data_IF_554095008187
#
_entry.id   IF_554095008187
#
_cell.length_a   1.000
_cell.length_b   1.000
_cell.length_c   1.000
_cell.angle_alpha   90.00
_cell.angle_beta   90.00
_cell.angle_gamma   90.00
#
_symmetry.space_group_name_H-M   'P 1'
#
loop_
_entity.id
_entity.type
_entity.pdbx_description
1 polymer ?
#
# COMPACT_ATOMS: atom_id res chain seq x y z
N UNK A 1 26.74 16.84 -6.93
CA UNK A 1 26.70 15.37 -7.24
C UNK A 1 27.23 14.50 -6.04
N UNK A 2 26.67 13.33 -5.31
CA UNK A 2 26.90 12.75 -4.65
C UNK A 2 27.16 11.11 -4.70
N UNK A 3 28.36 10.70 -5.05
CA UNK A 3 27.98 9.30 -5.48
C UNK A 3 28.69 8.48 -4.23
N UNK A 4 28.23 7.19 -3.70
CA UNK A 4 28.40 6.64 -2.68
C UNK A 4 28.53 5.10 -2.98
N UNK A 5 28.58 4.17 -1.95
CA UNK A 5 28.39 2.77 -1.87
C UNK A 5 28.69 2.33 -0.09
N UNK A 6 27.76 2.32 0.34
CA UNK A 6 27.72 2.07 1.91
C UNK A 6 27.17 0.69 2.55
N UNK A 7 27.47 0.20 2.78
CA UNK A 7 27.66 -1.50 3.00
C UNK A 7 27.88 -2.40 1.94
N UNK A 8 26.45 -2.71 1.06
CA UNK A 8 26.18 -2.91 0.36
C UNK A 8 25.40 -2.49 -1.05
N UNK A 9 25.04 -1.73 -0.09
CA UNK A 9 24.02 -0.46 -1.14
C UNK A 9 24.65 0.56 -2.38
N UNK A 10 24.38 0.93 -3.12
CA UNK A 10 24.68 1.64 -3.73
C UNK A 10 24.31 3.47 -3.90
N UNK A 11 24.53 4.24 -4.05
CA UNK A 11 23.57 5.58 -4.08
C UNK A 11 23.80 6.22 -4.84
N UNK A 12 23.08 7.51 -5.79
CA UNK A 12 23.66 8.14 -6.20
C UNK A 12 23.15 9.73 -6.59
N UNK A 13 23.30 10.74 -5.79
CA UNK A 13 22.25 11.52 -5.43
C UNK A 13 22.44 13.20 -6.36
N UNK A 14 21.90 13.05 -7.44
CA UNK A 14 21.84 14.57 -7.92
C UNK A 14 21.21 15.62 -7.90
N UNK A 15 21.78 16.52 -7.48
CA UNK A 15 20.75 18.16 -6.56
C UNK A 15 21.39 19.39 -7.34
N UNK A 16 20.73 20.35 -6.90
CA UNK A 16 20.75 21.71 -7.10
C UNK A 16 20.17 22.15 -6.07
N UNK A 17 21.23 22.86 -5.07
CA UNK A 17 21.25 23.22 -3.97
C UNK A 17 20.98 25.19 -3.83
N UNK A 18 20.02 25.38 -3.46
CA UNK A 18 19.23 27.19 -3.17
C UNK A 18 19.17 27.11 -1.67
N UNK A 19 19.11 28.54 -1.46
CA UNK A 19 18.97 28.51 0.04
C UNK A 19 17.54 28.58 0.70
N UNK A 20 17.07 28.21 0.25
CA UNK A 20 15.08 28.07 -0.38
C UNK A 20 14.71 26.56 -0.52
N UNK A 21 15.16 25.85 -1.80
CA UNK A 21 14.70 24.43 -1.78
C UNK A 21 15.90 23.72 -2.27
N UNK A 22 15.64 22.49 -2.38
CA UNK A 22 16.48 21.76 -2.99
C UNK A 22 16.14 20.88 -3.85
N UNK A 23 16.30 21.00 -5.59
CA UNK A 23 15.82 20.07 -6.68
C UNK A 23 16.64 18.93 -6.75
N UNK A 24 15.87 17.88 -6.42
CA UNK A 24 16.16 16.56 -6.79
C UNK A 24 16.58 16.38 -8.77
N UNK A 25 17.36 16.40 -9.33
CA UNK A 25 16.92 15.47 -10.50
C UNK A 25 17.67 14.02 -10.88
N UNK A 26 18.17 13.68 -10.20
CA UNK A 26 18.28 12.30 -9.72
C UNK A 26 18.63 11.77 -8.43
N UNK A 27 17.91 10.92 -7.95
CA UNK A 27 18.08 10.25 -6.44
C UNK A 27 17.82 8.50 -6.58
N UNK A 28 19.31 8.21 -7.20
CA UNK A 28 19.19 6.81 -7.02
C UNK A 28 19.47 5.77 -6.11
N UNK A 29 18.65 4.87 -5.72
CA UNK A 29 19.67 4.06 -4.40
C UNK A 29 19.37 2.39 -5.23
N UNK A 30 20.23 1.49 -4.81
CA UNK A 30 20.13 0.17 -5.05
C UNK A 30 21.15 -0.63 -4.11
N UNK A 31 20.04 -1.61 -3.34
CA UNK A 31 20.81 -2.61 -2.95
C UNK A 31 20.27 -4.33 -3.18
N UNK A 32 20.54 -5.24 -2.40
CA UNK A 32 19.78 -6.51 -2.62
C UNK A 32 18.52 -6.80 -3.06
N UNK A 33 17.71 -6.05 -1.93
CA UNK A 33 16.43 -6.23 -1.38
C UNK A 33 15.62 -4.72 -2.02
N UNK A 34 16.27 -3.55 -2.46
CA UNK A 34 15.51 -2.48 -2.53
C UNK A 34 16.22 -1.79 -3.84
N UNK A 35 15.73 -1.36 -4.74
CA UNK A 35 16.22 -0.65 -5.69
C UNK A 35 15.19 0.57 -6.23
N UNK A 36 15.05 1.81 -6.37
CA UNK A 36 14.44 2.97 -6.37
C UNK A 36 15.27 4.49 -7.10
N UNK A 37 14.72 5.12 -8.15
CA UNK A 37 14.69 6.22 -8.75
C UNK A 37 13.93 7.17 -8.21
N UNK A 38 13.83 8.59 -8.06
CA UNK A 38 13.38 9.77 -7.13
C UNK A 38 13.86 10.88 -7.98
N UNK A 39 12.83 11.77 -8.48
CA UNK A 39 13.23 12.99 -8.89
C UNK A 39 11.95 13.71 -7.83
N UNK A 40 12.20 15.60 -7.91
CA UNK A 40 11.55 16.24 -6.94
C UNK A 40 11.83 17.42 -6.57
N UNK A 41 11.23 18.36 -5.76
CA UNK A 41 11.62 19.39 -5.07
C UNK A 41 11.62 19.46 -3.39
N UNK A 42 12.32 19.29 -3.16
CA UNK A 42 12.64 19.62 -1.39
C UNK A 42 12.20 21.31 -0.94
N UNK A 43 11.14 22.16 -0.75
CA UNK A 43 10.96 23.73 -0.59
C UNK A 43 11.65 23.61 1.41
N UNK A 44 12.22 24.50 1.47
CA UNK A 44 13.10 24.73 2.90
C UNK A 44 12.50 25.93 3.48
N UNK A 45 12.07 26.92 3.26
CA UNK A 45 11.09 27.60 3.40
C UNK A 45 10.41 28.22 2.94
N UNK A 46 9.09 28.53 3.71
CA UNK A 46 9.67 28.87 4.99
C UNK A 46 8.85 27.86 5.90
N UNK A 47 8.43 26.84 4.83
CA UNK A 47 8.27 25.31 6.11
C UNK A 47 8.79 23.87 4.55
N UNK A 48 9.01 23.37 5.66
CA UNK A 48 9.76 22.27 4.84
C UNK A 48 8.19 21.55 4.36
N UNK A 49 8.78 21.50 2.79
CA UNK A 49 7.65 20.79 2.15
C UNK A 49 8.67 19.79 0.87
N UNK A 50 8.14 18.76 1.02
CA UNK A 50 8.39 17.46 -0.32
C UNK A 50 7.72 17.19 -1.60
N UNK A 51 8.06 17.62 -2.34
CA UNK A 51 6.83 16.89 -4.27
C UNK A 51 8.26 16.06 -4.58
N UNK A 52 8.02 14.77 -4.31
CA UNK A 52 8.18 13.77 -5.51
C UNK A 52 7.76 12.72 -5.83
N UNK A 53 8.51 12.28 -6.89
CA UNK A 53 7.97 11.71 -7.87
C UNK A 53 8.66 9.93 -8.10
N UNK A 54 8.56 9.24 -7.94
CA UNK A 54 9.53 7.84 -7.11
C UNK A 54 8.96 6.07 -8.39
N UNK A 55 10.20 5.71 -8.95
CA UNK A 55 10.09 4.49 -9.48
C UNK A 55 10.43 3.46 -8.94
N UNK A 56 10.11 2.65 -8.12
CA UNK A 56 10.28 1.35 -7.19
C UNK A 56 11.15 0.16 -8.53
N UNK A 57 12.23 -0.12 -9.22
CA UNK A 57 12.45 -1.03 -9.68
C UNK A 57 12.20 -2.45 -9.50
N UNK A 58 13.12 -2.71 -8.33
CA UNK A 58 13.21 -3.64 -7.27
C UNK A 58 12.37 -3.42 -6.10
N UNK A 59 11.29 -4.45 -5.23
CA UNK A 59 11.18 -4.69 -3.73
C UNK A 59 11.73 -6.05 -3.57
N UNK A 60 12.07 -6.26 -2.30
CA UNK A 60 11.79 -7.63 -1.77
C UNK A 60 10.46 -8.12 -0.69
N UNK A 61 9.28 -7.42 -0.71
CA UNK A 61 8.69 -7.36 0.20
C UNK A 61 8.49 -8.33 1.53
N UNK A 62 9.12 -9.41 1.12
CA UNK A 62 9.25 -10.36 2.34
C UNK A 62 10.89 -10.03 3.43
N UNK A 63 11.23 -9.01 2.93
CA UNK A 63 12.66 -8.78 4.01
C UNK A 63 11.96 -7.17 4.45
N UNK A 64 11.02 -6.41 3.68
CA UNK A 64 10.25 -5.36 4.74
C UNK A 64 9.77 -6.26 6.01
N UNK A 65 9.47 -7.25 5.85
CA UNK A 65 9.10 -7.48 7.22
C UNK A 65 9.30 -7.17 8.62
N UNK A 66 10.80 -7.14 8.70
CA UNK A 66 11.47 -6.50 9.65
C UNK A 66 10.87 -5.02 10.74
N UNK A 67 10.31 -4.56 9.78
CA UNK A 67 9.57 -3.25 10.38
C UNK A 67 8.34 -3.86 10.58
N UNK A 68 9.00 -3.60 12.43
CA UNK A 68 7.39 -3.07 13.32
C UNK A 68 7.19 -1.95 13.23
N UNK A 69 5.70 -1.95 13.94
CA UNK A 69 4.94 -0.60 13.75
C UNK A 69 5.93 0.35 15.33
N UNK A 70 6.18 -0.62 15.97
CA UNK A 70 7.31 0.07 17.20
C UNK A 70 8.40 0.99 16.99
N UNK A 71 8.85 1.27 15.97
CA UNK A 71 9.76 1.62 15.06
C UNK A 71 9.13 2.81 14.32
N UNK A 72 8.34 2.96 13.75
CA UNK A 72 7.31 3.88 13.86
C UNK A 72 6.96 5.43 14.59
N UNK A 73 6.89 5.03 15.69
CA UNK A 73 6.25 5.33 16.83
C UNK A 73 7.77 6.30 17.78
N UNK A 74 9.08 5.67 17.16
CA UNK A 74 10.36 6.16 17.35
C UNK A 74 10.40 7.27 16.49
N UNK A 75 9.35 6.99 15.60
CA UNK A 75 9.63 8.34 14.41
C UNK A 75 8.56 9.38 14.03
N UNK A 76 7.56 9.27 15.65
CA UNK A 76 6.91 10.33 16.11
C UNK A 76 7.10 12.30 15.89
N UNK A 77 8.37 12.07 16.42
CA UNK A 77 9.12 13.53 16.87
C UNK A 77 9.11 14.38 15.27
N UNK A 78 10.00 13.25 14.18
CA UNK A 78 10.15 14.04 12.98
C UNK A 78 8.71 13.91 11.85
N UNK A 79 8.14 12.68 12.09
CA UNK A 79 6.95 12.65 10.86
C UNK A 79 6.02 14.00 11.53
N UNK A 80 5.92 14.42 12.79
CA UNK A 80 4.99 15.85 13.23
C UNK A 80 5.73 16.84 12.53
N UNK A 81 6.50 16.62 11.68
CA UNK A 81 7.42 18.03 10.96
C UNK A 81 6.89 17.78 9.26
N UNK A 82 6.94 16.42 8.94
CA UNK A 82 7.08 16.23 7.57
C UNK A 82 5.72 16.82 6.71
N UNK A 83 5.72 17.32 5.92
CA UNK A 83 5.11 17.42 4.77
C UNK A 83 5.28 16.78 3.10
N UNK A 84 4.98 16.21 3.18
CA UNK A 84 5.68 15.28 2.21
C UNK A 84 4.42 14.53 1.29
N UNK A 85 4.72 14.76 -0.67
CA UNK A 85 4.04 14.38 -1.64
C UNK A 85 4.90 13.41 -2.07
N UNK A 86 4.36 12.49 -2.48
CA UNK A 86 5.27 11.33 -3.36
C UNK A 86 4.59 10.57 -4.17
N UNK A 87 4.75 10.43 -5.47
CA UNK A 87 3.46 9.27 -6.40
C UNK A 87 4.94 8.44 -6.51
N UNK A 88 4.36 7.44 -6.33
CA UNK A 88 5.22 6.25 -6.66
C UNK A 88 4.35 5.24 -7.19
N UNK A 89 5.08 4.90 -8.59
CA UNK A 89 5.37 4.00 -9.36
C UNK A 89 6.29 2.28 -9.26
N UNK A 90 5.55 1.37 -9.10
CA UNK A 90 6.02 0.13 -9.07
C UNK A 90 6.27 -0.30 -10.82
N UNK A 91 7.44 -0.91 -11.02
CA UNK A 91 7.71 -1.01 -12.40
C UNK A 91 8.41 -2.89 -12.34
N UNK A 92 8.35 -3.43 -11.35
CA UNK A 92 9.27 -4.69 -10.73
C UNK A 92 8.76 -5.81 -11.67
N UNK A 93 9.43 -6.44 -12.63
CA UNK A 93 9.60 -7.90 -13.03
C UNK A 93 8.83 -8.41 -12.20
N UNK A 94 9.71 -8.84 -10.80
CA UNK A 94 9.16 -9.79 -9.56
C UNK A 94 7.80 -9.69 -9.21
N UNK A 95 7.27 -8.42 -9.19
CA UNK A 95 5.85 -8.10 -8.75
C UNK A 95 4.69 -8.92 -9.74
N UNK A 96 5.03 -8.79 -11.20
CA UNK A 96 4.22 -9.48 -12.01
C UNK A 96 4.35 -11.06 -11.88
N UNK A 97 5.31 -11.99 -11.32
CA UNK A 97 4.83 -13.17 -10.96
C UNK A 97 4.51 -13.73 -9.57
N UNK A 98 4.03 -12.79 -9.09
CA UNK A 98 2.90 -12.71 -8.08
C UNK A 98 1.98 -12.09 -8.28
N UNK A 99 0.75 -12.03 -7.59
CA UNK A 99 -0.22 -11.29 -7.95
C UNK A 99 -0.72 -10.03 -8.68
N UNK A 100 0.25 -8.92 -8.48
CA UNK A 100 0.09 -8.05 -9.09
C UNK A 100 0.67 -7.62 -9.81
N UNK A 101 0.06 -6.79 -10.93
CA UNK A 101 0.82 -6.62 -12.23
C UNK A 101 1.25 -5.24 -12.27
N UNK A 102 0.62 -4.36 -12.04
CA UNK A 102 1.29 -3.02 -11.78
C UNK A 102 0.57 -2.40 -10.12
N UNK A 103 1.01 -1.43 -9.78
CA UNK A 103 0.78 -0.41 -8.52
C UNK A 103 1.18 0.85 -8.55
N UNK A 104 0.37 1.53 -8.36
CA UNK A 104 0.72 2.91 -8.26
C UNK A 104 0.46 3.69 -6.76
N UNK A 105 1.28 4.37 -6.20
CA UNK A 105 0.94 4.69 -4.61
C UNK A 105 1.05 6.18 -4.95
N UNK A 106 -0.07 6.94 -4.49
CA UNK A 106 -0.22 8.29 -4.22
C UNK A 106 0.14 8.71 -2.33
N UNK A 107 1.17 8.97 -1.83
CA UNK A 107 1.55 8.78 -0.45
C UNK A 107 1.30 10.69 -0.18
N UNK A 108 0.72 11.35 0.53
CA UNK A 108 0.49 11.94 1.23
C UNK A 108 0.51 12.20 2.93
N UNK A 109 1.95 12.72 3.46
CA UNK A 109 1.93 13.11 4.83
C UNK A 109 2.17 14.82 5.11
N UNK A 110 1.03 15.00 5.92
CA UNK A 110 1.05 16.57 6.23
C UNK A 110 1.46 16.25 7.75
N UNK A 111 1.62 16.51 9.00
CA UNK A 111 2.31 16.77 10.56
C UNK A 111 1.21 15.44 11.12
N UNK A 112 1.79 14.43 10.75
CA UNK A 112 1.53 13.35 11.37
C UNK A 112 0.51 12.70 10.47
N UNK A 113 -0.19 13.19 9.62
CA UNK A 113 -1.72 12.31 8.90
C UNK A 113 -1.14 12.08 7.66
N UNK A 114 -1.05 10.68 7.74
CA UNK A 114 -0.91 10.15 6.51
C UNK A 114 -1.92 9.83 5.59
N UNK A 115 -2.17 9.92 4.10
CA UNK A 115 -3.15 9.94 3.30
C UNK A 115 -2.62 9.02 2.04
N UNK A 116 -3.13 8.03 1.96
CA UNK A 116 -2.07 6.80 0.54
C UNK A 116 -3.47 6.32 -0.33
N UNK A 117 -3.17 7.10 -1.69
CA UNK A 117 -4.40 6.90 -2.96
C UNK A 117 -3.33 5.41 -3.83
N UNK A 118 -4.62 4.06 -3.52
CA UNK A 118 -3.77 3.21 -4.07
C UNK A 118 -4.82 2.94 -5.77
N UNK A 119 -3.64 2.70 -6.40
CA UNK A 119 -4.04 1.55 -7.72
C UNK A 119 -3.36 0.81 -8.14
N UNK A 120 -4.08 -0.43 -7.53
CA UNK A 120 -3.64 -1.81 -7.98
C UNK A 120 -4.11 -2.36 -9.70
N UNK A 121 -3.64 -3.34 -10.00
CA UNK A 121 -3.87 -3.75 -11.17
C UNK A 121 -3.43 -5.38 -11.29
N UNK A 122 -3.93 -6.17 -11.26
CA UNK A 122 -4.53 -7.61 -11.10
C UNK A 122 -5.19 -7.67 -12.85
N UNK A 123 -4.65 -8.22 -13.92
CA UNK A 123 -4.50 -8.26 -15.40
C UNK A 123 -5.72 -7.17 -15.79
N UNK A 124 -6.90 -7.63 -15.91
CA UNK A 124 -7.73 -6.16 -16.36
C UNK A 124 -8.08 -5.87 -15.07
N UNK A 125 -8.35 -6.22 -14.10
CA UNK A 125 -8.68 -6.09 -12.35
C UNK A 125 -8.13 -4.94 -11.91
N UNK A 126 -8.90 -3.59 -11.71
CA UNK A 126 -8.75 -2.67 -11.36
C UNK A 126 -9.44 -2.67 -9.55
N UNK A 127 -8.15 -2.71 -8.41
CA UNK A 127 -8.62 -2.00 -6.95
C UNK A 127 -7.69 -0.44 -7.13
N UNK A 128 -8.80 0.38 -6.65
CA UNK A 128 -8.30 1.61 -6.27
C UNK A 128 -9.03 1.88 -4.55
N UNK A 129 -8.02 2.41 -3.95
CA UNK A 129 -8.40 2.00 -2.29
C UNK A 129 -7.59 3.98 -2.07
N UNK A 130 -8.52 4.31 -1.18
CA UNK A 130 -8.01 5.63 -0.04
C UNK A 130 -8.51 5.02 1.19
N UNK A 131 -7.16 5.43 1.38
CA UNK A 131 -6.48 5.73 3.33
C UNK A 131 -5.92 6.52 3.82
N UNK A 132 -6.71 6.58 5.01
CA UNK A 132 -6.10 7.95 5.95
C UNK A 132 -5.83 7.28 7.10
N UNK A 133 -5.04 7.66 7.84
CA UNK A 133 -4.65 7.51 9.16
C UNK A 133 -3.74 8.61 9.64
N UNK A 134 -3.96 9.30 11.60
CA UNK A 134 -3.28 9.87 11.98
C UNK A 134 -2.06 9.21 12.54
N UNK A 135 -1.07 9.50 12.81
CA UNK A 135 0.22 8.46 13.25
C UNK A 135 0.77 9.03 14.88
N UNK A 136 0.30 10.20 15.08
CA UNK A 136 0.03 10.78 16.16
C UNK A 136 -0.98 10.22 17.75
N UNK A 137 -1.86 9.55 17.09
CA UNK A 137 -2.93 9.43 17.66
C UNK A 137 -2.14 8.08 18.60
N UNK A 138 -2.59 7.82 19.85
CA UNK A 138 -2.16 7.00 21.13
C UNK A 138 -2.58 5.97 20.24
N UNK A 139 -3.88 5.70 19.90
CA UNK A 139 -4.38 4.27 19.10
C UNK A 139 -4.49 4.59 17.61
N UNK A 140 -3.33 4.84 16.47
CA UNK A 140 -3.72 4.75 15.01
C UNK A 140 -4.35 4.05 14.59
N UNK A 141 -5.74 4.49 13.83
CA UNK A 141 -6.47 3.68 13.11
C UNK A 141 -6.41 4.03 11.58
N UNK A 142 -5.93 3.12 10.95
CA UNK A 142 -6.17 3.51 9.49
C UNK A 142 -7.35 3.47 8.84
N UNK A 143 -8.33 4.12 8.46
CA UNK A 143 -9.88 4.02 7.79
C UNK A 143 -9.25 3.61 6.13
N UNK A 144 -9.71 3.12 5.59
CA UNK A 144 -9.96 2.49 3.95
C UNK A 144 -11.30 2.13 3.68
N UNK A 145 -10.90 2.95 1.96
CA UNK A 145 -12.42 2.81 1.04
C UNK A 145 -12.03 2.18 0.02
N UNK A 146 -12.34 1.33 -0.40
CA UNK A 146 -11.65 0.53 -1.89
C UNK A 146 -13.09 0.13 -2.70
N UNK A 147 -12.17 0.28 -3.83
CA UNK A 147 -13.57 -0.19 -5.29
C UNK A 147 -12.73 -1.16 -5.58
N UNK A 148 -13.09 -2.65 -5.69
CA UNK A 148 -12.38 -3.38 -6.86
C UNK A 148 -13.30 -3.26 -8.04
N UNK A 149 -12.89 -3.42 -9.21
CA UNK A 149 -13.80 -3.23 -10.46
C UNK A 149 -12.99 -4.40 -11.50
N UNK A 150 -13.47 -5.46 -11.73
CA UNK A 150 -13.34 -6.34 -12.36
C UNK A 150 -13.55 -7.06 -13.86
N UNK A 151 -13.43 -6.31 -14.83
CA UNK A 151 -14.75 -6.62 -15.81
C UNK A 151 -14.75 -8.59 -16.40
N UNK A 152 -14.03 -9.16 -15.60
CA UNK A 152 -14.12 -10.59 -15.85
C UNK A 152 -13.68 -11.38 -14.33
N UNK A 153 -14.55 -11.78 -13.40
CA UNK A 153 -14.52 -12.47 -12.39
C UNK A 153 -14.30 -13.71 -12.44
N UNK A 154 -13.71 -14.91 -13.16
CA UNK A 154 -13.66 -15.72 -13.75
C UNK A 154 -12.17 -15.97 -13.81
N UNK A 155 -11.54 -14.56 -14.65
CA UNK A 155 -10.49 -14.65 -15.11
C UNK A 155 -9.52 -14.28 -13.63
N UNK A 156 -10.14 -13.04 -12.73
CA UNK A 156 -9.86 -12.88 -11.33
C UNK A 156 -9.01 -13.58 -10.70
N UNK A 157 -10.13 -14.75 -10.91
CA UNK A 157 -10.39 -16.12 -9.69
C UNK A 157 -9.06 -17.15 -9.84
N UNK A 158 -9.33 -17.64 -11.64
CA UNK A 158 -8.35 -18.17 -11.46
C UNK A 158 -6.53 -17.71 -11.86
N UNK A 159 -6.55 -16.43 -11.57
CA UNK A 159 -5.04 -16.15 -10.90
C UNK A 159 -4.66 -16.05 -9.45
N UNK A 160 -6.16 -15.77 -8.80
CA UNK A 160 -5.59 -16.92 -7.56
C UNK A 160 -5.92 -18.20 -6.92
N UNK A 161 -5.85 -19.18 -8.47
CA UNK A 161 -5.82 -20.80 -8.28
C UNK A 161 -7.51 -20.86 -7.54
N UNK A 162 -8.01 -20.28 -8.15
CA UNK A 162 -10.00 -20.14 -7.74
C UNK A 162 -10.85 -20.94 -9.05
N UNK A 163 -10.88 -22.15 -9.18
CA UNK A 163 -12.05 -22.43 -10.42
C UNK A 163 -13.58 -21.82 -9.94
N UNK A 164 -14.05 -21.22 -11.25
CA UNK A 164 -15.49 -21.31 -11.09
C UNK A 164 -16.02 -20.91 -12.30
N UNK A 165 -17.05 -22.26 -12.08
CA UNK A 165 -17.64 -22.76 -13.23
C UNK A 165 -18.75 -21.95 -13.90
N UNK A 166 -19.48 -21.05 -13.09
CA UNK A 166 -20.37 -19.39 -13.70
C UNK A 166 -19.69 -18.69 -14.84
N UNK A 167 -20.56 -18.18 -16.11
CA UNK A 167 -20.44 -17.63 -16.58
C UNK A 167 -19.44 -16.28 -16.16
N UNK A 168 -18.63 -15.92 -17.89
CA UNK A 168 -18.15 -14.24 -17.10
C UNK A 168 -18.99 -13.12 -16.77
N UNK A 169 -18.61 -13.26 -15.73
CA UNK A 169 -19.74 -11.96 -15.13
C UNK A 169 -18.61 -11.33 -14.22
N UNK A 170 -18.97 -9.67 -14.84
CA UNK A 170 -18.39 -8.37 -13.91
C UNK A 170 -18.31 -8.35 -12.29
N UNK A 171 -17.56 -8.26 -11.96
CA UNK A 171 -17.58 -7.95 -10.01
C UNK A 171 -16.89 -6.48 -9.69
N UNK A 172 -18.04 -6.15 -9.46
CA UNK A 172 -17.82 -4.88 -8.79
C UNK A 172 -17.83 -4.61 -7.19
N UNK A 173 -17.04 -4.21 -6.18
CA UNK A 173 -17.40 -4.64 -5.13
C UNK A 173 -16.57 -3.35 -4.41
N UNK A 174 -17.48 -2.83 -3.27
CA UNK A 174 -16.98 -1.80 -2.47
C UNK A 174 -16.81 -2.38 -1.32
N UNK A 175 -15.63 -1.92 -0.77
CA UNK A 175 -15.52 -2.32 0.90
C UNK A 175 -14.88 -0.76 1.77
N UNK A 176 -15.60 -0.78 2.73
CA UNK A 176 -15.35 0.63 3.94
C UNK A 176 -14.90 -0.10 5.41
N UNK A 177 -14.32 0.75 5.69
CA UNK A 177 -13.58 0.24 7.36
C UNK A 177 -12.58 0.90 8.22
N UNK A 178 -12.18 0.13 8.84
CA UNK A 178 -11.20 0.51 9.75
C UNK A 178 -10.17 -0.64 10.11
N UNK A 179 -8.89 -0.32 10.60
CA UNK A 179 -8.02 -1.31 10.90
C UNK A 179 -7.33 -0.50 12.50
N UNK A 180 -7.07 -1.02 13.41
CA UNK A 180 -6.83 -0.30 14.38
C UNK A 180 -5.11 -1.29 14.19
N UNK A 181 -4.17 -0.78 13.76
CA UNK A 181 -2.80 -1.14 13.64
C UNK A 181 -2.18 -1.60 14.74
N UNK A 182 -2.45 -1.38 15.88
CA UNK A 182 -1.87 -1.83 17.11
C UNK A 182 -2.50 -3.10 18.01
N UNK A 183 -3.70 -2.86 17.76
CA UNK A 183 -4.35 -3.96 18.25
C UNK A 183 -4.80 -5.32 17.18
N UNK A 184 -4.01 -4.94 16.13
CA UNK A 184 -4.51 -5.77 14.93
C UNK A 184 -5.85 -6.33 14.70
N UNK A 185 -7.22 -5.25 15.07
CA UNK A 185 -8.25 -5.73 15.02
C UNK A 185 -8.98 -4.69 13.60
N UNK A 186 -9.86 -5.09 12.71
CA UNK A 186 -10.33 -4.49 11.57
C UNK A 186 -12.12 -4.46 12.11
N UNK A 187 -12.40 -3.44 11.11
CA UNK A 187 -13.93 -3.43 11.03
C UNK A 187 -14.22 -3.05 9.75
N UNK A 188 -15.60 -4.02 9.29
CA UNK A 188 -15.96 -3.52 8.25
C UNK A 188 -17.63 -2.89 8.06
N UNK A 189 -17.49 -1.36 7.80
CA UNK A 189 -18.58 -0.61 7.90
C UNK A 189 -19.13 -0.87 6.95
N UNK A 190 -18.85 -1.32 5.96
CA UNK A 190 -19.67 -1.87 4.56
C UNK A 190 -19.45 -2.55 3.41
N UNK A 191 -19.44 -3.90 3.09
CA UNK A 191 -19.12 -4.47 2.13
C UNK A 191 -20.50 -4.58 1.34
N UNK A 192 -20.22 -4.04 -0.52
CA UNK A 192 -21.18 -4.37 -1.22
C UNK A 192 -20.75 -4.75 -2.46
N UNK A 193 -21.69 -5.55 -3.32
CA UNK A 193 -21.64 -5.55 -4.71
C UNK A 193 -22.31 -4.47 -5.84
N UNK A 194 -22.12 -3.92 -6.54
CA UNK A 194 -22.81 -2.41 -6.72
C UNK A 194 -24.48 -2.74 -7.50
N UNK A 195 -24.52 -4.37 -7.81
CA UNK A 195 -26.40 -4.09 -8.59
C UNK A 195 -27.24 -4.81 -7.29
N UNK A 196 -26.48 -5.54 -6.30
CA UNK A 196 -27.32 -6.52 -5.95
C UNK A 196 -27.62 -7.16 -4.23
N UNK A 197 -26.35 -6.82 -3.87
CA UNK A 197 -25.51 -7.28 -2.67
C UNK A 197 -25.35 -6.22 -1.43
N UNK A 198 -25.88 -6.28 -0.64
CA UNK A 198 -25.19 -5.40 0.85
C UNK A 198 -25.32 -6.10 2.16
N UNK A 199 -23.75 -6.02 2.37
CA UNK A 199 -23.51 -7.60 3.35
C UNK A 199 -24.17 -7.00 4.60
N UNK A 200 -24.95 -7.68 5.42
CA UNK A 200 -25.84 -7.78 6.31
C UNK A 200 -24.91 -7.53 7.96
N UNK A 201 -25.25 -7.17 9.17
CA UNK A 201 -24.16 -6.97 10.31
C UNK A 201 -23.90 -8.66 10.38
N UNK A 202 -24.56 -9.38 10.06
CA UNK A 202 -23.81 -10.76 10.30
C UNK A 202 -22.47 -11.43 9.68
N UNK A 203 -22.72 -11.07 8.34
CA UNK A 203 -21.94 -11.00 7.30
C UNK A 203 -20.48 -10.31 7.17
N UNK A 204 -20.39 -9.15 8.05
CA UNK A 204 -19.44 -7.96 7.96
C UNK A 204 -19.36 -8.56 9.46
N UNK A 205 -19.31 -9.38 10.93
CA UNK A 205 -18.76 -9.93 11.66
C UNK A 205 -18.41 -10.93 11.25
N UNK A 206 -18.48 -11.62 10.28
CA UNK A 206 -17.97 -12.94 9.74
C UNK A 206 -16.87 -12.72 8.99
N UNK A 207 -17.11 -11.68 8.30
CA UNK A 207 -15.71 -10.98 7.22
C UNK A 207 -14.91 -10.73 8.55
N UNK A 208 -15.05 -9.78 9.10
CA UNK A 208 -13.89 -9.67 10.39
C UNK A 208 -13.29 -10.64 11.16
N UNK A 209 -13.81 -11.48 11.46
CA UNK A 209 -13.65 -12.50 12.03
C UNK A 209 -12.90 -13.79 10.90
N UNK A 210 -13.07 -13.61 9.92
CA UNK A 210 -12.27 -14.76 9.06
C UNK A 210 -11.23 -13.59 8.59
N UNK A 211 -11.29 -12.30 8.16
CA UNK A 211 -10.06 -11.35 7.72
C UNK A 211 -8.93 -11.58 8.95
N UNK A 212 -9.29 -11.45 10.55
CA UNK A 212 -8.42 -11.16 11.63
C UNK A 212 -7.36 -12.84 11.72
N UNK A 213 -8.53 -13.46 11.63
CA UNK A 213 -8.04 -15.03 11.41
C UNK A 213 -7.05 -15.53 10.64
N UNK A 214 -7.21 -15.06 9.11
CA UNK A 214 -5.90 -15.57 8.12
C UNK A 214 -5.03 -14.39 7.82
N UNK A 215 -4.84 -13.40 8.07
CA UNK A 215 -4.75 -11.72 7.82
C UNK A 215 -3.50 -11.25 9.14
N UNK A 216 -4.43 -11.09 10.13
CA UNK A 216 -3.94 -10.44 11.40
C UNK A 216 -3.24 -11.77 12.29
N UNK A 217 -3.59 -12.98 12.24
CA UNK A 217 -3.23 -13.73 13.58
C UNK A 217 -1.31 -13.74 13.36
N UNK A 218 -1.04 -13.48 12.42
CA UNK A 218 0.44 -13.84 11.86
C UNK A 218 1.11 -11.93 11.47
N UNK A 219 2.57 -12.06 11.21
CA UNK A 219 2.84 -10.53 10.55
C UNK A 219 1.93 -9.98 9.71
N UNK A 220 1.94 -8.32 9.99
CA UNK A 220 1.18 -7.80 8.88
C UNK A 220 1.57 -7.80 7.48
N UNK A 221 2.89 -7.99 7.26
CA UNK A 221 3.63 -8.72 5.53
C UNK A 221 3.08 -9.31 4.94
N UNK A 222 2.61 -10.28 5.50
CA UNK A 222 2.00 -11.54 5.20
C UNK A 222 0.94 -11.83 4.55
N UNK A 223 0.11 -10.52 4.43
CA UNK A 223 -1.18 -10.24 3.60
C UNK A 223 -0.93 -10.16 2.28
N UNK A 224 0.00 -10.23 1.80
CA UNK A 224 0.27 -10.24 0.77
C UNK A 224 1.03 -11.48 -0.33
N UNK A 225 0.22 -12.59 0.61
CA UNK A 225 0.49 -14.04 0.18
C UNK A 225 -0.85 -14.56 -0.47
N UNK A 226 -0.50 -14.73 -1.47
CA UNK A 226 -1.61 -15.01 -2.45
C UNK A 226 -2.14 -16.29 -2.07
N UNK A 227 -1.86 -17.29 -1.35
CA UNK A 227 -1.93 -18.49 -0.91
C UNK A 227 -3.47 -18.04 0.55
N UNK A 228 -3.02 -17.41 1.41
CA UNK A 228 -3.90 -16.37 2.38
C UNK A 228 -5.21 -15.70 1.54
N UNK A 229 -5.01 -14.92 0.47
CA UNK A 229 -5.95 -14.28 -0.17
C UNK A 229 -6.99 -15.19 -1.00
N UNK A 230 -6.31 -16.69 -1.47
CA UNK A 230 -6.87 -17.54 -1.98
C UNK A 230 -8.24 -18.22 -0.50
N UNK A 231 -7.22 -18.35 0.52
CA UNK A 231 -8.50 -19.22 1.31
C UNK A 231 -8.95 -18.38 2.34
N UNK A 232 -8.44 -16.54 1.87
CA UNK A 232 -9.96 -15.79 2.73
C UNK A 232 -11.45 -15.55 1.69
N UNK A 233 -10.94 -15.76 -0.04
CA UNK A 233 -12.01 -15.60 -0.63
C UNK A 233 -12.85 -16.83 -0.71
N UNK A 234 -12.13 -18.38 -0.82
CA UNK A 234 -12.83 -19.38 -0.49
C UNK A 234 -13.45 -19.03 0.79
N UNK A 235 -13.44 -18.66 1.84
CA UNK A 235 -13.72 -19.01 3.05
C UNK A 235 -15.00 -18.19 3.07
N UNK A 236 -15.48 -17.15 2.35
CA UNK A 236 -16.12 -15.95 2.38
C UNK A 236 -17.24 -15.88 1.59
N UNK A 237 -16.73 -16.84 0.33
CA UNK A 237 -18.07 -17.70 -0.84
C UNK A 237 -18.52 -18.17 -0.68
#
# INVERSE_FOLDING_TARGET
>A
NLKGKVLKSNFKFDFIYDKNYLKIDNLFFRDKDLSFKSIGLIELKPFFKASLNSEIKEIDLIKLKKLEYGDFVKLKPFIKRLNIQNNIVFKSKKFSRNLIDNLNLKVKTAYGRLNIEKNIFILDTKIYCKNDINLLDEFPILYFNCELNSPNKKRLLKKVKIDHKKKDDRLELNFLGNLNILNKKINFDSVSLKKNYKATEEDLKYFKKTFENIFLAEEFFKLFQLSKLRKFIIEIS
#
